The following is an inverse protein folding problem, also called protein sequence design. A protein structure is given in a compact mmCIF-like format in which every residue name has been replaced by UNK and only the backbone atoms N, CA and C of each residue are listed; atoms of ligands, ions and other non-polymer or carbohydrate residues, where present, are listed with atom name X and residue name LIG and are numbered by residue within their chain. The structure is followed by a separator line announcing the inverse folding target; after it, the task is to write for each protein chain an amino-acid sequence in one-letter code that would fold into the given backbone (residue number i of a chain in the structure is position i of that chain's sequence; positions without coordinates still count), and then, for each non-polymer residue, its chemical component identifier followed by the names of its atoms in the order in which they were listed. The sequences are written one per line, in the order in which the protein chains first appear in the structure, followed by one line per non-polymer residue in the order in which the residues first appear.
data_IF_990191379421
#
_entry.id   IF_990191379421
#
_cell.length_a   1.000
_cell.length_b   1.000
_cell.length_c   1.000
_cell.angle_alpha   90.00
_cell.angle_beta   90.00
_cell.angle_gamma   90.00
#
_symmetry.space_group_name_H-M   'P 1'
#
loop_
_entity.id
_entity.type
_entity.pdbx_description
1 polymer ?
#
# COMPACT_ATOMS: atom_id res chain seq x y z
N UNK A 1 13.80 -6.87 -17.49
CA UNK A 1 13.37 -7.97 -16.17
C UNK A 1 14.65 -7.66 -15.44
N UNK A 2 16.18 -8.26 -15.16
CA UNK A 2 16.70 -8.19 -13.98
C UNK A 2 17.00 -7.36 -13.03
N UNK A 3 16.93 -5.66 -13.57
CA UNK A 3 16.95 -4.99 -12.91
C UNK A 3 16.18 -4.51 -11.95
N UNK A 4 14.60 -4.52 -12.55
CA UNK A 4 13.73 -4.24 -11.37
C UNK A 4 13.03 -5.30 -10.74
N UNK A 5 13.82 -6.68 -11.17
CA UNK A 5 13.67 -7.89 -9.80
C UNK A 5 14.72 -7.60 -8.91
N UNK A 6 16.08 -7.23 -9.19
CA UNK A 6 17.05 -6.70 -7.78
C UNK A 6 16.80 -5.48 -7.11
N UNK A 7 15.99 -5.10 -7.53
CA UNK A 7 15.73 -3.69 -7.15
C UNK A 7 14.39 -4.25 -5.97
N UNK A 8 14.04 -4.92 -6.73
CA UNK A 8 12.51 -5.36 -5.97
C UNK A 8 12.90 -5.90 -4.43
N UNK A 9 14.09 -7.04 -4.39
CA UNK A 9 14.33 -7.93 -3.54
C UNK A 9 15.23 -6.95 -2.52
N UNK A 10 16.15 -5.80 -2.88
CA UNK A 10 17.00 -4.76 -1.93
C UNK A 10 16.28 -3.99 -1.20
N UNK A 11 14.88 -3.34 -2.19
CA UNK A 11 13.69 -2.65 -1.33
C UNK A 11 12.89 -3.21 -0.76
N UNK A 12 12.92 -4.71 -0.84
CA UNK A 12 12.06 -5.65 0.31
C UNK A 12 13.03 -5.85 1.73
N UNK A 13 14.24 -6.25 1.32
CA UNK A 13 15.11 -6.72 2.48
C UNK A 13 15.52 -4.99 3.44
N UNK A 14 15.53 -4.39 2.78
CA UNK A 14 15.39 -2.64 3.49
C UNK A 14 14.36 -2.58 4.13
N UNK A 15 13.21 -2.35 3.57
CA UNK A 15 12.15 -2.26 4.49
C UNK A 15 11.61 -3.36 5.33
N UNK A 16 12.08 -4.20 5.31
CA UNK A 16 11.54 -5.66 6.38
C UNK A 16 12.73 -5.35 7.99
N UNK A 17 14.11 -5.03 7.11
CA UNK A 17 15.33 -4.49 7.89
C UNK A 17 14.78 -3.34 8.70
N UNK A 18 14.49 -2.57 8.25
CA UNK A 18 14.09 -1.04 9.25
C UNK A 18 12.68 -1.40 10.27
N UNK A 19 11.59 -1.92 9.23
CA UNK A 19 10.46 -2.12 9.98
C UNK A 19 10.29 -3.03 10.75
N UNK A 20 10.90 -4.38 11.11
CA UNK A 20 11.01 -5.17 11.60
C UNK A 20 10.62 -5.09 13.27
N UNK A 21 11.26 -3.71 13.76
CA UNK A 21 11.10 -3.38 15.09
C UNK A 21 10.07 -3.09 15.20
N UNK A 22 8.80 -2.81 14.24
CA UNK A 22 7.94 -2.37 14.66
C UNK A 22 6.80 -3.46 13.83
N UNK A 23 6.56 -4.61 14.58
CA UNK A 23 6.26 -5.83 14.19
C UNK A 23 4.66 -5.74 14.25
N UNK A 24 4.04 -4.76 14.72
CA UNK A 24 2.46 -4.46 14.66
C UNK A 24 2.07 -3.58 13.43
N UNK A 25 2.99 -3.68 12.64
CA UNK A 25 2.74 -3.09 11.27
C UNK A 25 3.15 -3.79 10.23
N UNK A 26 2.38 -3.77 9.38
CA UNK A 26 2.39 -4.37 7.90
C UNK A 26 2.72 -2.75 7.06
N UNK A 27 3.30 -3.36 5.66
CA UNK A 27 3.77 -2.16 4.70
C UNK A 27 3.65 -3.04 3.13
N UNK A 28 2.98 -2.14 2.27
CA UNK A 28 3.16 -2.12 1.03
C UNK A 28 3.83 -1.19 0.09
N UNK A 29 4.93 -1.17 -0.89
CA UNK A 29 6.08 -0.36 -1.12
C UNK A 29 4.84 -0.51 -2.75
N UNK A 30 4.52 0.42 -3.08
CA UNK A 30 4.36 0.46 -4.61
C UNK A 30 4.92 1.68 -5.19
N UNK A 31 5.40 1.27 -6.07
CA UNK A 31 6.27 1.94 -7.34
C UNK A 31 5.30 1.70 -8.71
N UNK A 32 5.43 2.83 -9.59
CA UNK A 32 4.97 2.82 -11.11
C UNK A 32 5.37 4.29 -11.87
N UNK A 33 5.79 3.94 -13.26
CA UNK A 33 5.78 5.33 -14.19
C UNK A 33 4.36 5.61 -14.40
N UNK A 34 4.01 7.24 -14.25
CA UNK A 34 2.48 7.50 -14.69
C UNK A 34 2.27 7.34 -16.32
N UNK A 35 3.38 7.01 -16.67
CA UNK A 35 3.10 7.29 -18.15
C UNK A 35 2.76 5.69 -18.79
N UNK A 36 3.47 4.80 -17.92
CA UNK A 36 3.22 2.94 -18.14
C UNK A 36 3.00 2.46 -16.73
N UNK A 37 1.46 2.45 -16.16
CA UNK A 37 1.49 1.65 -14.93
C UNK A 37 1.32 0.88 -14.90
N UNK A 38 1.64 0.05 -16.58
CA UNK A 38 1.82 -1.50 -16.52
C UNK A 38 3.12 -2.13 -15.95
N UNK A 39 4.10 -1.62 -15.72
CA UNK A 39 5.09 -1.60 -15.39
C UNK A 39 5.17 -0.36 -13.98
N UNK A 40 5.06 -1.46 -12.87
CA UNK A 40 4.73 -0.90 -11.49
C UNK A 40 5.75 -2.27 -10.81
N UNK A 41 6.36 -1.93 -9.55
CA UNK A 41 7.30 -2.72 -8.36
C UNK A 41 5.91 -2.97 -7.19
N UNK A 42 5.63 -4.09 -6.99
CA UNK A 42 4.52 -4.15 -5.30
C UNK A 42 5.49 -5.61 -4.48
N UNK A 43 5.94 -4.73 -3.65
CA UNK A 43 7.13 -4.98 -2.31
C UNK A 43 6.16 -4.53 -0.98
N UNK A 44 5.39 -5.83 -0.61
CA UNK A 44 4.85 -6.16 0.77
C UNK A 44 5.10 -7.05 1.44
N UNK A 45 4.72 -6.73 3.06
CA UNK A 45 4.70 -7.58 4.14
C UNK A 45 3.21 -8.03 4.22
N UNK A 46 1.82 -7.80 3.45
CA UNK A 46 0.78 -8.46 3.36
C UNK A 46 1.29 -9.55 3.04
N UNK A 47 -0.01 -10.74 3.41
CA UNK A 47 -0.43 -12.23 2.81
C UNK A 47 -0.15 -12.40 1.53
N UNK A 48 0.06 -12.88 0.83
CA UNK A 48 0.42 -13.33 -0.25
C UNK A 48 -1.09 -13.76 -0.93
N UNK A 49 -2.10 -14.07 -0.49
CA UNK A 49 -3.34 -14.36 -1.13
C UNK A 49 -3.71 -13.01 -1.17
N UNK A 50 -3.29 -12.27 -0.52
CA UNK A 50 -4.28 -10.82 -0.39
C UNK A 50 -3.29 -10.01 -1.63
N UNK A 51 -1.87 -10.04 -2.22
CA UNK A 51 -1.13 -9.43 -3.05
C UNK A 51 -1.72 -10.34 -4.49
N UNK A 52 -2.30 -11.77 -4.94
CA UNK A 52 -2.37 -12.41 -5.58
C UNK A 52 -3.94 -11.89 -5.97
N UNK A 53 -5.15 -11.66 -5.33
CA UNK A 53 -6.28 -11.27 -5.61
C UNK A 53 -6.06 -9.65 -5.61
N UNK A 54 -5.07 -8.93 -5.53
CA UNK A 54 -4.88 -7.24 -5.66
C UNK A 54 -4.37 -7.50 -7.12
N UNK A 55 -3.30 -8.54 -7.25
CA UNK A 55 -2.71 -8.79 -8.96
C UNK A 55 -3.53 -8.53 -9.81
N UNK A 56 -4.25 -9.76 -9.18
CA UNK A 56 -5.40 -10.35 -10.61
C UNK A 56 -6.42 -9.24 -10.45
N UNK A 57 -6.98 -8.63 -9.98
CA UNK A 57 -8.33 -7.63 -9.78
C UNK A 57 -7.44 -6.10 -10.85
N UNK A 58 -6.29 -6.45 -10.78
CA UNK A 58 -5.29 -4.70 -10.85
C UNK A 58 -5.72 -3.91 -10.40
N UNK A 59 -5.96 -4.12 -8.93
CA UNK A 59 -6.15 -2.99 -7.89
C UNK A 59 -5.52 -1.61 -7.79
N UNK A 60 -4.54 -2.11 -8.64
CA UNK A 60 -3.59 -0.57 -8.08
C UNK A 60 -4.09 0.68 -9.52
N UNK A 61 -5.16 0.13 -10.38
CA UNK A 61 -5.34 0.89 -11.22
C UNK A 61 -6.85 1.82 -10.85
N UNK A 62 -7.62 1.01 -9.53
CA UNK A 62 -8.68 1.62 -9.15
C UNK A 62 -8.37 1.95 -7.73
N UNK A 63 -7.82 1.65 -6.71
CA UNK A 63 -7.41 1.71 -5.72
C UNK A 63 -7.21 3.10 -5.19
N UNK A 64 -8.14 3.58 -4.53
CA UNK A 64 -8.49 4.76 -3.66
C UNK A 64 -6.76 5.37 -2.85
N UNK A 65 -6.33 4.59 -2.06
CA UNK A 65 -4.96 4.65 -2.33
C UNK A 65 -3.74 5.38 -3.04
N UNK A 66 -4.01 4.95 -3.90
CA UNK A 66 -3.01 5.43 -5.61
C UNK A 66 -3.91 6.64 -5.89
N UNK A 67 -5.28 6.53 -5.93
CA UNK A 67 -5.41 7.66 -7.26
C UNK A 67 -5.28 8.80 -6.07
N UNK A 68 -5.41 8.77 -4.78
CA UNK A 68 -5.89 9.81 -3.71
C UNK A 68 -3.82 10.50 -3.66
N UNK A 69 -3.02 9.34 -4.15
CA UNK A 69 -1.38 9.93 -3.83
C UNK A 69 -0.86 10.53 -5.54
N UNK A 70 -1.72 10.18 -6.45
CA UNK A 70 -1.85 10.84 -7.59
C UNK A 70 -1.30 12.35 -7.43
N UNK A 71 -2.56 13.03 -6.17
CA UNK A 71 -2.47 14.46 -6.47
C UNK A 71 -1.69 14.81 -5.10
N UNK A 72 -1.42 13.98 -4.45
CA UNK A 72 -0.75 14.50 -3.01
C UNK A 72 0.74 14.04 -2.79
N UNK A 73 1.40 15.27 -2.39
CA UNK A 73 2.52 14.56 -1.93
C UNK A 73 3.33 14.88 -0.45
N UNK A 74 2.03 15.26 0.49
CA UNK A 74 1.86 15.13 1.72
C UNK A 74 1.64 13.90 1.89
N UNK A 75 1.86 13.08 3.11
CA UNK A 75 1.17 12.04 3.90
C UNK A 75 -0.22 11.88 4.44
N UNK A 76 -0.88 10.97 3.87
CA UNK A 76 -2.13 11.36 4.57
C UNK A 76 -2.95 9.57 5.53
N UNK A 77 -3.61 9.44 6.00
CA UNK A 77 -4.36 8.61 6.07
C UNK A 77 -5.46 8.01 5.38
N UNK A 78 -5.77 7.00 5.21
CA UNK A 78 -6.78 6.35 4.37
C UNK A 78 -8.07 7.00 4.87
N UNK A 79 -8.67 6.99 6.09
CA UNK A 79 -9.68 7.49 6.31
C UNK A 79 -9.92 9.18 5.78
N UNK A 80 -8.35 9.87 5.82
CA UNK A 80 -8.91 11.29 5.57
C UNK A 80 -8.78 11.49 3.48
N UNK A 81 -9.17 10.18 2.94
CA UNK A 81 -8.94 10.64 1.71
C UNK A 81 -10.60 10.77 1.09
N UNK A 82 -10.84 11.90 0.60
CA UNK A 82 -13.03 12.23 0.37
C UNK A 82 -13.32 11.20 -0.76
N UNK A 83 -11.86 10.34 -0.81
CA UNK A 83 -13.13 8.72 -1.80
C UNK A 83 -13.52 8.29 -0.77
N UNK A 84 -14.41 9.32 0.12
CA UNK A 84 -15.38 8.40 0.65
C UNK A 84 -16.47 7.51 0.35
N UNK A 85 -16.51 6.45 1.42
CA UNK A 85 -18.08 5.90 1.30
C UNK A 85 -19.24 5.88 -0.11
N UNK A 86 -19.01 6.48 -0.84
CA UNK A 86 -19.89 6.22 -2.29
C UNK A 86 -19.03 5.32 -3.31
N UNK A 87 -17.68 5.32 -3.02
CA UNK A 87 -17.09 4.95 -4.44
C UNK A 87 -17.63 3.28 -4.21
N UNK A 88 -17.96 2.80 -5.13
CA UNK A 88 -18.06 1.03 -4.98
C UNK A 88 -16.70 0.58 -5.00
N UNK A 89 -15.99 0.62 -5.84
CA UNK A 89 -14.45 0.69 -5.86
C UNK A 89 -14.02 0.49 -4.70
N UNK A 90 -13.71 1.02 -3.69
CA UNK A 90 -13.25 1.96 -2.09
C UNK A 90 -14.01 0.82 -1.55
N UNK A 91 -15.16 0.61 -1.24
CA UNK A 91 -15.85 -0.34 -0.61
C UNK A 91 -15.67 -2.08 -0.70
N UNK A 92 -15.40 -2.44 -2.13
CA UNK A 92 -15.00 -3.41 -2.48
C UNK A 92 -13.64 -3.89 -1.89
N UNK A 93 -12.49 -3.08 -2.50
CA UNK A 93 -11.00 -3.34 -1.91
C UNK A 93 -10.92 -3.69 -0.38
N UNK A 94 -11.42 -2.55 0.18
CA UNK A 94 -11.51 -2.35 1.11
C UNK A 94 -12.31 -3.67 2.21
N UNK A 95 -13.30 -4.17 1.76
CA UNK A 95 -14.10 -5.15 2.31
C UNK A 95 -13.29 -6.39 2.32
N UNK A 96 -12.75 -6.50 1.11
CA UNK A 96 -11.31 -7.31 0.93
C UNK A 96 -10.53 -7.78 1.47
N UNK A 97 -9.84 -6.52 1.58
CA UNK A 97 -8.72 -6.09 2.42
C UNK A 97 -8.58 -6.57 4.14
N UNK A 98 -10.00 -5.85 4.28
CA UNK A 98 -10.29 -6.15 5.89
C UNK A 98 -10.22 -7.38 6.33
N UNK A 99 -10.23 -8.89 5.44
CA UNK A 99 -10.23 -10.42 6.05
C UNK A 99 -8.55 -10.47 5.96
N UNK A 100 -8.06 -9.85 5.66
CA UNK A 100 -6.84 -9.57 5.85
C UNK A 100 -5.90 -8.75 6.81
N UNK A 101 -6.80 -7.93 7.84
CA UNK A 101 -6.75 -6.89 8.93
C UNK A 101 -5.92 -5.91 8.37
N UNK A 102 -6.11 -5.89 7.07
CA UNK A 102 -5.90 -4.03 6.39
C UNK A 102 -6.97 -3.27 6.55
N UNK A 103 -7.17 -2.56 7.41
CA UNK A 103 -8.29 -1.70 7.30
C UNK A 103 -7.90 -0.51 7.66
N UNK A 104 -6.61 0.07 8.42
CA UNK A 104 -6.33 1.68 8.86
C UNK A 104 -5.03 1.43 8.57
N UNK A 105 -4.33 2.76 7.89
CA UNK A 105 -2.77 2.50 7.18
C UNK A 105 -2.90 4.80 7.05
N UNK A 106 -1.77 4.51 7.05
CA UNK A 106 -1.65 5.57 6.17
C UNK A 106 -0.26 6.10 5.16
N UNK A 107 -0.29 6.47 4.18
CA UNK A 107 0.48 6.63 2.91
C UNK A 107 1.48 7.30 2.84
N UNK A 108 2.36 7.53 2.58
CA UNK A 108 3.72 8.58 2.26
C UNK A 108 4.13 8.24 0.77
N UNK A 109 3.46 9.67 0.06
CA UNK A 109 3.89 9.80 -1.05
C UNK A 109 5.20 10.29 -1.61
N UNK A 110 6.12 9.47 -2.49
CA UNK A 110 7.17 10.40 -3.15
C UNK A 110 6.76 10.85 -4.75
N UNK A 111 7.15 11.22 -5.30
CA UNK A 111 7.06 12.18 -6.61
C UNK A 111 8.38 12.18 -7.05
N UNK A 112 8.95 11.94 -8.10
CA UNK A 112 10.08 11.77 -8.78
C UNK A 112 9.62 12.69 -10.11
N UNK A 113 11.03 12.98 -10.87
CA UNK A 113 11.00 14.18 -11.87
C UNK A 113 10.66 13.33 -13.39
N UNK A 114 11.04 12.30 -12.94
CA UNK A 114 10.39 11.05 -14.27
C UNK A 114 9.43 10.68 -14.41
N UNK A 115 8.65 11.28 -13.76
CA UNK A 115 6.99 10.67 -13.17
C UNK A 115 6.57 9.79 -12.84
N UNK A 116 7.50 8.88 -12.08
CA UNK A 116 7.62 7.99 -11.48
C UNK A 116 6.94 8.27 -9.95
N UNK A 117 5.87 7.55 -9.57
CA UNK A 117 5.44 7.44 -8.44
C UNK A 117 5.89 6.98 -7.10
N UNK A 118 6.13 6.74 -5.85
CA UNK A 118 6.34 5.87 -5.30
C UNK A 118 5.83 5.78 -4.38
N UNK A 119 4.68 4.74 -3.63
CA UNK A 119 3.99 4.62 -2.62
C UNK A 119 3.92 3.73 -1.60
N UNK A 120 4.22 4.51 -0.04
CA UNK A 120 5.11 3.30 0.60
C UNK A 120 3.15 3.76 2.21
N UNK A 121 2.67 2.14 2.01
CA UNK A 121 1.63 2.37 2.73
C UNK A 121 1.73 1.83 4.29
N UNK A 122 1.38 2.13 4.94
CA UNK A 122 1.79 1.55 6.10
C UNK A 122 0.44 1.09 7.02
N UNK A 123 0.23 -0.27 7.69
CA UNK A 123 -0.99 -0.45 7.83
C UNK A 123 -0.84 -0.94 9.22
N UNK A 124 -1.60 -0.20 10.13
CA UNK A 124 -1.67 -1.17 12.01
C UNK A 124 -2.44 -2.23 11.34
N UNK A 125 -2.12 -3.91 11.97
CA UNK A 125 -3.04 -4.91 12.69
C UNK A 125 -3.85 -4.48 13.82
N UNK A 126 -4.66 -5.21 13.60
CA UNK A 126 -5.98 -4.68 15.42
C UNK A 126 -5.25 -5.41 15.97
N UNK A 127 -4.38 -5.99 16.61
CA UNK A 127 -3.72 -6.68 17.25
C UNK A 127 -3.09 -5.87 18.29
N UNK A 128 -3.73 -5.44 19.72
CA UNK A 128 -3.58 -4.59 20.91
C UNK A 128 -4.76 -3.49 21.01
N UNK A 129 -5.68 -3.67 20.67
CA UNK A 129 -7.02 -2.65 21.94
C UNK A 129 -7.26 -3.41 22.54
N UNK A 130 -7.32 -4.91 23.17
CA UNK A 130 -7.70 -5.64 23.86
C UNK A 130 -6.83 -5.49 25.39
N UNK A 131 -6.28 -4.46 25.78
CA UNK A 131 -5.66 -4.21 26.58
C UNK A 131 -5.70 -2.99 27.13
N UNK A 132 -6.07 -2.27 26.87
CA UNK A 132 -5.93 -1.05 27.10
C UNK A 132 -7.53 -0.29 27.85
N UNK A 133 -7.78 -1.43 29.01
CA UNK A 133 -9.15 -1.24 29.41
C UNK A 133 -9.29 -2.18 30.80
N UNK A 134 -8.48 -1.58 31.62
CA UNK A 134 -8.64 -1.90 32.74
C UNK A 134 -7.88 -0.85 33.84
#
# INVERSE_FOLDING_TARGET
MAVTFANAVAARLHLDGRLQAFSQFKYAYLTFNKHHPDRHLLVSSYPQEWLDIYSANRYQRIDPVVRAAHNRCAPFMWHDTALTTEDRHYRKIFSQAREYDIVHGCSFVLHDHDNNLAILSISATAADDANCGS
#
